data_IF_955442813903
#
_entry.id   IF_955442813903
#
_cell.length_a   1.000
_cell.length_b   1.000
_cell.length_c   1.000
_cell.angle_alpha   90.00
_cell.angle_beta   90.00
_cell.angle_gamma   90.00
#
_symmetry.space_group_name_H-M   'P 1'
#
loop_
_entity.id
_entity.type
_entity.pdbx_description
1 polymer ?
#
# COMPACT_ATOMS: atom_id res chain seq x y z
N UNK A 1 -13.56 7.15 -4.85
CA UNK A 1 -14.42 6.31 -5.72
C UNK A 1 -13.49 6.62 -7.25
N UNK A 2 -13.37 7.93 -8.09
CA UNK A 2 -11.98 7.81 -9.14
C UNK A 2 -11.01 7.21 -9.09
N UNK A 3 -10.29 7.27 -8.24
CA UNK A 3 -8.98 6.92 -8.26
C UNK A 3 -8.71 5.49 -8.63
N UNK A 4 -9.79 4.67 -8.20
CA UNK A 4 -10.39 2.93 -8.06
C UNK A 4 -11.04 2.89 -9.06
N UNK A 5 -11.68 3.87 -9.77
CA UNK A 5 -12.01 3.21 -10.83
C UNK A 5 -11.24 3.62 -12.37
N UNK A 6 -10.11 4.31 -12.17
CA UNK A 6 -8.71 4.25 -12.84
C UNK A 6 -7.68 2.67 -13.02
N UNK A 7 -8.13 2.10 -11.71
CA UNK A 7 -7.12 0.76 -12.03
C UNK A 7 -8.37 -0.54 -13.01
N UNK A 8 -9.02 -0.24 -13.64
CA UNK A 8 -9.98 -1.02 -14.52
C UNK A 8 -9.50 -0.51 -15.55
N UNK A 9 -9.45 0.98 -16.15
CA UNK A 9 -8.60 1.57 -17.21
C UNK A 9 -6.97 0.86 -17.57
N UNK A 10 -6.62 1.32 -16.42
CA UNK A 10 -5.10 1.22 -16.56
C UNK A 10 -4.65 -0.18 -16.82
N UNK A 11 -5.03 -1.33 -16.17
CA UNK A 11 -5.17 -2.18 -16.48
C UNK A 11 -4.55 -2.86 -18.03
N UNK A 12 -5.61 -3.00 -18.61
CA UNK A 12 -5.77 -3.19 -20.22
C UNK A 12 -5.15 -2.13 -20.84
N UNK A 13 -4.88 -1.24 -20.45
CA UNK A 13 -3.94 0.14 -21.56
C UNK A 13 -2.58 -0.85 -21.02
N UNK A 14 -1.99 -1.11 -19.91
CA UNK A 14 -0.99 -1.29 -19.27
C UNK A 14 -0.27 -2.07 -20.62
N UNK A 15 -0.99 -3.43 -20.49
CA UNK A 15 -0.85 -4.65 -20.47
C UNK A 15 -0.94 -4.83 -22.54
N UNK A 16 -1.65 -3.59 -22.78
CA UNK A 16 -1.63 -3.49 -24.11
C UNK A 16 -0.12 -3.12 -24.90
N UNK A 17 0.42 -2.28 -23.60
CA UNK A 17 1.29 -1.22 -24.68
C UNK A 17 2.68 -2.08 -23.72
N UNK A 18 2.68 -1.98 -22.63
CA UNK A 18 3.99 -3.44 -22.22
C UNK A 18 4.27 -5.02 -22.29
N UNK A 19 5.58 -5.25 -22.73
CA UNK A 19 5.68 -6.93 -22.56
C UNK A 19 5.40 -7.49 -21.05
N UNK A 20 4.78 -8.42 -21.05
CA UNK A 20 4.76 -8.93 -19.78
C UNK A 20 6.02 -9.13 -18.76
N UNK A 21 7.31 -9.27 -19.31
CA UNK A 21 8.60 -8.98 -18.45
C UNK A 21 8.71 -7.20 -18.46
N UNK A 22 8.44 -6.43 -18.87
CA UNK A 22 8.26 -4.87 -18.70
C UNK A 22 7.18 -4.16 -17.51
N UNK A 23 6.26 -5.14 -17.49
CA UNK A 23 5.18 -5.20 -16.62
C UNK A 23 5.29 -5.24 -15.04
N UNK A 24 6.47 -7.08 -15.54
CA UNK A 24 7.30 -7.00 -14.13
C UNK A 24 8.23 -6.14 -13.50
N UNK A 25 9.26 -5.49 -14.21
CA UNK A 25 9.34 -4.44 -13.59
C UNK A 25 9.10 -3.79 -12.84
N UNK A 26 8.36 -3.11 -13.58
CA UNK A 26 7.19 -1.69 -13.26
C UNK A 26 6.61 -2.42 -11.80
N UNK A 27 5.89 -3.34 -11.98
CA UNK A 27 5.31 -4.10 -10.46
C UNK A 27 6.52 -4.29 -9.29
N UNK A 28 7.22 -4.51 -9.77
CA UNK A 28 8.65 -5.15 -8.33
C UNK A 28 9.22 -3.77 -8.10
N UNK A 29 9.09 -2.81 -9.49
CA UNK A 29 9.68 -1.52 -8.92
C UNK A 29 8.75 -0.83 -7.79
N UNK A 30 7.69 -0.95 -7.90
CA UNK A 30 6.31 0.16 -6.80
C UNK A 30 6.28 -0.88 -5.87
N UNK A 31 6.47 -2.24 -5.85
CA UNK A 31 6.91 -2.77 -5.01
C UNK A 31 7.99 -2.33 -3.39
N UNK A 32 8.66 -2.61 -4.24
CA UNK A 32 10.01 -1.92 -3.61
C UNK A 32 10.06 -0.74 -3.22
N UNK A 33 9.99 0.13 -3.71
CA UNK A 33 9.36 1.68 -3.59
C UNK A 33 8.70 1.71 -2.44
N UNK A 34 7.38 0.79 -2.16
CA UNK A 34 6.85 1.28 -0.84
C UNK A 34 7.45 0.56 0.30
N UNK A 35 8.30 -0.35 0.45
CA UNK A 35 9.45 -0.91 1.69
C UNK A 35 10.74 0.60 1.42
N UNK A 36 10.86 0.50 0.69
CA UNK A 36 11.78 2.10 0.56
C UNK A 36 10.85 3.13 1.36
N UNK A 37 10.15 3.75 0.67
CA UNK A 37 9.32 4.43 1.75
C UNK A 37 9.18 4.49 3.19
N UNK A 38 9.24 3.24 3.85
CA UNK A 38 9.31 3.12 5.23
C UNK A 38 10.69 3.11 6.05
N UNK A 39 11.50 3.01 5.01
CA UNK A 39 12.62 3.19 5.46
C UNK A 39 13.64 4.59 5.47
N UNK A 40 12.64 5.41 4.50
CA UNK A 40 13.42 7.24 3.95
C UNK A 40 12.48 7.78 5.08
N UNK A 41 11.32 7.00 6.17
CA UNK A 41 10.92 8.21 6.64
C UNK A 41 10.47 7.63 8.13
N UNK A 42 10.99 6.41 8.51
CA UNK A 42 10.66 6.10 9.78
C UNK A 42 9.01 6.00 10.07
N UNK A 43 8.07 6.06 9.34
CA UNK A 43 7.14 6.17 9.37
C UNK A 43 6.95 7.65 10.00
N UNK A 44 7.93 8.59 10.45
CA UNK A 44 7.26 9.67 10.77
C UNK A 44 6.28 10.67 11.02
N UNK A 45 5.79 10.49 9.39
CA UNK A 45 4.48 12.07 9.34
C UNK A 45 3.38 11.17 10.06
N UNK A 46 3.35 9.52 10.31
CA UNK A 46 1.72 8.97 10.87
C UNK A 46 1.34 9.60 11.91
N UNK A 47 2.63 10.46 13.04
CA UNK A 47 2.17 10.96 13.68
C UNK A 47 1.49 12.02 14.39
N UNK A 48 1.85 13.01 12.80
CA UNK A 48 1.46 14.11 12.87
C UNK A 48 -0.62 14.47 13.43
N UNK A 49 -1.18 13.09 12.61
CA UNK A 49 -2.57 13.31 12.49
C UNK A 49 -3.50 12.29 14.40
N UNK A 50 -2.47 12.00 14.34
CA UNK A 50 -2.68 11.63 15.97
C UNK A 50 -2.35 13.10 16.78
N UNK A 51 -0.95 13.74 17.05
CA UNK A 51 -0.85 14.34 17.97
C UNK A 51 -2.12 15.51 17.56
N UNK A 52 -2.93 15.65 15.90
CA UNK A 52 -4.06 16.66 16.01
C UNK A 52 -4.82 16.91 17.15
N UNK A 53 -5.44 15.73 17.64
CA UNK A 53 -6.25 15.29 19.08
C UNK A 53 -5.69 15.68 19.86
N UNK A 54 -4.57 15.85 20.61
CA UNK A 54 -3.39 15.88 21.78
C UNK A 54 -2.79 17.11 21.37
N UNK A 55 -3.11 17.99 20.57
CA UNK A 55 -2.45 19.25 20.70
C UNK A 55 -2.94 20.31 21.57
N UNK A 56 -2.45 20.92 22.49
CA UNK A 56 -2.72 21.90 23.10
C UNK A 56 -3.67 23.27 22.43
N UNK A 57 -3.05 23.51 21.62
CA UNK A 57 -4.04 24.50 20.45
C UNK A 57 -3.23 24.88 18.79
N UNK A 58 -3.68 25.66 18.10
CA UNK A 58 -3.26 25.00 16.60
C UNK A 58 -1.91 25.70 16.64
N UNK A 59 -0.99 26.19 17.27
CA UNK A 59 0.03 26.99 17.07
C UNK A 59 1.03 25.11 17.73
N UNK A 60 0.63 25.27 18.96
CA UNK A 60 1.36 23.46 19.27
C UNK A 60 1.52 22.83 18.27
N UNK A 61 0.24 22.52 17.60
CA UNK A 61 -0.19 21.46 16.21
C UNK A 61 0.75 22.25 14.97
N UNK A 62 0.98 23.02 14.58
CA UNK A 62 1.87 23.71 13.71
C UNK A 62 3.55 23.38 14.21
N UNK A 63 4.07 23.76 15.33
CA UNK A 63 5.33 23.50 15.82
C UNK A 63 5.06 22.03 15.82
N UNK A 64 4.38 21.07 16.07
CA UNK A 64 4.79 19.66 15.80
C UNK A 64 4.83 19.03 14.78
N UNK A 65 4.04 19.53 13.45
CA UNK A 65 3.94 19.82 12.05
C UNK A 65 5.27 19.81 11.75
N UNK A 66 5.75 20.80 12.01
CA UNK A 66 7.39 21.24 11.84
C UNK A 66 8.28 20.59 12.04
N UNK A 67 8.46 20.14 13.61
CA UNK A 67 9.47 19.37 14.26
C UNK A 67 9.33 17.97 13.61
N UNK A 68 8.19 16.99 13.31
CA UNK A 68 8.09 15.95 12.65
C UNK A 68 8.70 16.29 10.91
N UNK A 69 8.22 17.53 9.98
CA UNK A 69 8.95 17.55 9.35
C UNK A 69 10.39 17.73 8.89
N UNK A 70 10.76 18.44 9.80
CA UNK A 70 12.17 18.78 10.26
C UNK A 70 12.90 17.23 10.25
N UNK A 71 12.54 16.58 10.89
CA UNK A 71 12.86 15.10 11.36
C UNK A 71 12.74 14.19 10.56
N UNK A 72 11.70 13.98 9.57
CA UNK A 72 11.86 13.29 8.78
C UNK A 72 12.21 14.04 7.17
N UNK A 73 12.94 15.10 6.86
CA UNK A 73 13.81 15.48 6.14
C UNK A 73 15.08 15.02 6.52
N UNK A 74 15.62 15.38 7.71
CA UNK A 74 16.83 15.16 8.43
C UNK A 74 17.06 13.30 7.82
N UNK A 75 16.06 12.30 8.19
CA UNK A 75 15.95 10.87 7.76
C UNK A 75 16.19 10.54 6.63
N UNK A 76 15.04 11.36 5.79
CA UNK A 76 15.11 11.05 4.46
C UNK A 76 16.65 11.45 3.74
N UNK A 77 16.84 12.87 4.33
CA UNK A 77 18.91 12.74 3.50
C UNK A 77 19.84 11.70 3.94
N UNK A 78 19.98 11.37 5.38
CA UNK A 78 20.18 10.26 5.69
C UNK A 78 20.27 9.00 4.94
N UNK A 79 18.91 8.45 4.84
CA UNK A 79 18.92 7.00 4.16
C UNK A 79 18.84 7.37 2.82
N UNK A 80 18.56 8.57 2.20
CA UNK A 80 18.91 8.79 0.41
C UNK A 80 20.46 8.51 -0.31
N UNK A 81 21.12 9.29 1.11
CA UNK A 81 22.25 8.96 0.97
C UNK A 81 22.94 7.37 1.02
N UNK A 82 22.47 6.70 2.04
CA UNK A 82 23.00 5.36 2.47
C UNK A 82 22.50 4.68 0.97
N UNK A 83 20.97 4.82 0.42
CA UNK A 83 20.26 4.31 -0.36
C UNK A 83 21.46 4.63 -1.85
N UNK A 84 21.94 5.83 -1.78
CA UNK A 84 22.92 5.46 -3.10
C UNK A 84 24.33 5.76 -2.92
N UNK A 85 24.59 5.09 -2.00
CA UNK A 85 26.04 4.67 -1.09
C UNK A 85 25.76 3.06 -1.61
N UNK A 86 24.62 2.74 -1.56
CA UNK A 86 24.47 0.84 -1.63
C UNK A 86 23.93 0.34 -2.76
N UNK A 87 23.77 1.69 -4.20
CA UNK A 87 23.21 1.26 -5.25
C UNK A 87 23.34 0.47 -5.98
N UNK A 88 24.72 0.45 -6.14
CA UNK A 88 25.32 -1.03 -7.03
C UNK A 88 25.15 -2.24 -6.43
N UNK A 89 25.06 -2.41 -5.32
CA UNK A 89 24.07 -3.87 -4.46
C UNK A 89 23.15 -3.69 -4.74
N UNK A 90 22.40 -2.84 -4.05
CA UNK A 90 20.93 -3.10 -4.91
C UNK A 90 20.11 -2.87 -5.81
N UNK A 91 21.14 -2.52 -6.92
CA UNK A 91 21.10 -2.74 -7.98
C UNK A 91 21.08 -4.30 -8.79
N UNK A 92 22.34 -4.90 -8.29
CA UNK A 92 22.69 -6.41 -8.39
C UNK A 92 21.68 -7.23 -7.84
N UNK A 93 21.31 -7.09 -6.61
CA UNK A 93 20.18 -7.70 -5.65
C UNK A 93 18.97 -8.02 -6.33
N UNK A 94 18.20 -6.49 -6.67
CA UNK A 94 17.19 -6.88 -7.12
C UNK A 94 17.13 -6.89 -8.84
N UNK A 95 17.97 -7.19 -9.41
CA UNK A 95 18.15 -7.47 -10.56
C UNK A 95 17.65 -6.00 -11.44
N UNK A 96 17.90 -5.34 -11.20
CA UNK A 96 17.73 -3.32 -11.72
C UNK A 96 18.45 -2.88 -12.34
N UNK A 97 18.48 -2.33 -13.14
CA UNK A 97 19.68 -1.25 -13.75
C UNK A 97 20.13 -0.13 -12.91
N UNK A 98 20.89 0.10 -12.33
CA UNK A 98 21.30 1.25 -11.47
C UNK A 98 20.69 2.73 -11.64
N UNK A 99 20.56 2.97 -12.62
CA UNK A 99 19.20 4.10 -13.23
C UNK A 99 17.97 4.15 -12.13
N UNK A 100 17.25 2.90 -12.52
CA UNK A 100 16.16 2.27 -12.34
C UNK A 100 15.97 2.50 -10.37
N UNK A 101 17.55 2.10 -9.94
CA UNK A 101 17.08 1.86 -8.47
C UNK A 101 17.45 3.33 -8.18
N UNK A 102 18.03 4.53 -8.76
CA UNK A 102 18.07 5.85 -7.95
C UNK A 102 16.39 6.53 -8.56
N UNK A 103 15.62 5.79 -9.13
CA UNK A 103 14.80 6.54 -9.23
C UNK A 103 13.87 5.90 -8.66
N UNK A 104 13.92 4.92 -7.62
CA UNK A 104 12.93 4.77 -6.48
C UNK A 104 13.24 6.18 -5.11
N UNK A 105 14.43 7.09 -5.72
CA UNK A 105 14.37 8.16 -4.41
C UNK A 105 13.35 8.64 -4.43
N UNK A 106 12.95 10.28 -6.28
CA UNK A 106 12.40 10.39 -6.06
C UNK A 106 10.62 9.90 -6.16
N UNK A 107 10.45 9.15 -6.31
CA UNK A 107 9.15 8.77 -6.42
C UNK A 107 9.06 8.45 -4.60
N UNK A 108 9.60 7.76 -4.16
CA UNK A 108 9.38 7.38 -2.69
C UNK A 108 9.43 9.16 -1.99
N UNK A 109 10.43 10.16 -2.28
CA UNK A 109 10.16 11.52 -1.68
C UNK A 109 8.55 12.20 -1.90
N UNK A 110 8.09 12.01 -3.22
CA UNK A 110 6.81 12.36 -3.62
C UNK A 110 5.71 11.75 -2.23
N UNK A 111 5.85 9.91 -2.11
CA UNK A 111 4.60 9.53 -0.95
C UNK A 111 5.23 10.21 -0.11
N UNK A 112 6.00 10.41 0.67
CA UNK A 112 6.67 11.39 1.56
C UNK A 112 5.72 12.36 1.77
N UNK A 113 6.25 13.43 1.19
CA UNK A 113 5.10 14.48 0.98
C UNK A 113 3.86 14.46 0.62
N UNK A 114 3.33 13.18 0.14
CA UNK A 114 1.85 13.20 0.23
C UNK A 114 1.37 12.70 1.91
N UNK A 115 2.02 12.05 1.83
CA UNK A 115 1.65 11.50 3.32
C UNK A 115 1.34 12.76 4.37
N UNK A 116 2.77 13.22 4.19
CA UNK A 116 2.71 14.74 5.57
C UNK A 116 1.02 15.09 5.08
N UNK A 117 0.76 15.78 3.43
CA UNK A 117 -0.38 16.69 3.20
C UNK A 117 -1.18 15.69 3.69
N UNK A 118 -1.57 14.13 3.24
CA UNK A 118 -2.47 13.67 4.14
C UNK A 118 -2.88 13.58 5.67
N UNK A 119 -2.12 13.08 6.55
CA UNK A 119 -1.60 13.16 7.61
C UNK A 119 -2.30 14.69 8.81
N UNK A 120 -2.12 15.78 7.47
CA UNK A 120 -2.13 17.04 8.12
C UNK A 120 -3.68 17.40 7.86
N UNK A 121 -4.09 17.03 6.66
CA UNK A 121 -5.40 17.55 6.34
C UNK A 121 -6.76 16.78 6.62
N UNK A 122 -6.63 15.37 6.67
CA UNK A 122 -7.75 14.47 7.41
C UNK A 122 -8.17 14.81 8.07
N UNK A 123 -7.35 14.80 9.88
CA UNK A 123 -7.77 15.43 10.86
C UNK A 123 -8.49 16.54 10.78
N UNK A 124 -8.35 17.85 10.00
CA UNK A 124 -8.53 18.70 9.68
C UNK A 124 -10.23 18.82 9.17
N UNK A 125 -10.63 17.76 8.87
CA UNK A 125 -11.97 16.58 8.30
C UNK A 125 -12.08 17.65 6.65
N UNK A 126 -10.43 18.28 6.22
CA UNK A 126 -10.84 18.39 4.56
C UNK A 126 -10.24 17.39 3.58
N UNK A 127 -11.21 15.98 3.86
CA UNK A 127 -11.16 14.63 3.13
C UNK A 127 -11.71 15.03 1.60
N UNK A 128 -12.64 15.98 1.45
CA UNK A 128 -12.91 16.21 -0.09
C UNK A 128 -11.35 16.70 -0.95
N UNK A 129 -10.44 17.18 0.25
CA UNK A 129 -9.15 18.19 -0.70
C UNK A 129 -7.87 16.78 -1.06
N UNK A 130 -8.18 16.18 0.04
CA UNK A 130 -6.97 14.34 0.44
C UNK A 130 -8.06 14.31 -1.24
N UNK A 131 -9.26 13.94 -1.51
CA UNK A 131 -9.79 12.75 -2.46
C UNK A 131 -9.34 13.52 -3.88
N UNK A 132 -9.59 14.76 -4.28
CA UNK A 132 -9.34 15.49 -5.22
C UNK A 132 -7.56 15.20 -5.54
N UNK A 133 -6.76 15.68 -4.75
CA UNK A 133 -5.37 15.69 -4.76
C UNK A 133 -5.26 14.00 -5.13
N UNK A 134 -5.61 13.26 -4.55
CA UNK A 134 -4.98 12.01 -5.22
C UNK A 134 -5.83 11.17 -6.09
N UNK A 135 -7.01 12.18 -6.46
CA UNK A 135 -7.22 11.97 -8.13
C UNK A 135 -6.47 12.21 -8.72
N UNK A 136 -6.40 13.42 -9.16
CA UNK A 136 -5.55 14.29 -10.10
C UNK A 136 -3.73 13.59 -10.12
N UNK A 137 -4.02 13.11 -8.58
CA UNK A 137 -2.12 12.19 -8.90
C UNK A 137 -2.57 11.25 -9.95
N UNK A 138 -3.53 10.70 -9.60
CA UNK A 138 -3.73 9.11 -10.35
C UNK A 138 -4.23 9.56 -11.84
N UNK A 139 -4.89 10.14 -12.14
CA UNK A 139 -4.80 9.91 -13.11
C UNK A 139 -4.02 11.09 -14.20
N UNK A 140 -2.99 12.43 -13.48
CA UNK A 140 -1.87 13.03 -14.08
C UNK A 140 -0.41 11.62 -14.72
N UNK A 141 -0.66 10.84 -13.13
CA UNK A 141 0.37 9.53 -13.67
C UNK A 141 0.12 8.70 -14.59
N UNK A 142 -1.08 8.48 -14.74
CA UNK A 142 -1.67 7.71 -15.91
C UNK A 142 -1.42 7.76 -17.11
N UNK A 143 -1.62 10.02 -17.78
CA UNK A 143 -1.56 10.22 -18.89
C UNK A 143 -0.57 10.03 -18.95
N UNK A 144 0.26 10.70 -18.34
CA UNK A 144 1.63 10.93 -18.64
C UNK A 144 2.51 9.33 -18.64
N UNK A 145 2.60 8.76 -17.85
CA UNK A 145 2.68 7.48 -18.33
C UNK A 145 2.82 6.59 -19.49
N UNK A 146 1.42 6.69 -19.85
CA UNK A 146 1.39 6.75 -21.03
C UNK A 146 1.58 7.27 -22.49
N UNK A 147 1.92 8.74 -21.74
CA UNK A 147 2.43 9.82 -23.11
C UNK A 147 3.83 8.84 -23.50
N UNK A 148 4.38 9.03 -22.41
CA UNK A 148 6.41 8.56 -22.30
C UNK A 148 6.22 7.22 -22.92
N UNK A 149 5.11 6.21 -22.57
CA UNK A 149 5.43 5.12 -23.17
C UNK A 149 5.50 4.97 -24.45
N UNK A 150 4.70 5.63 -24.97
CA UNK A 150 4.30 5.90 -26.68
C UNK A 150 5.80 7.03 -27.07
N UNK A 151 5.85 7.82 -26.71
CA UNK A 151 7.08 8.21 -27.11
C UNK A 151 8.78 7.32 -27.16
N UNK A 152 8.07 6.10 -26.52
CA UNK A 152 9.36 5.13 -26.40
C UNK A 152 9.54 3.91 -27.33
N UNK A 153 10.19 3.51 -28.16
CA UNK A 153 9.74 2.74 -29.13
C UNK A 153 10.37 0.88 -28.19
N UNK A 154 11.56 1.25 -27.37
CA UNK A 154 11.96 -0.10 -26.41
C UNK A 154 11.97 0.74 -25.23
N UNK A 155 12.24 -0.10 -24.49
CA UNK A 155 12.50 -0.26 -22.50
C UNK A 155 10.99 0.82 -22.42
N UNK A 156 10.01 0.43 -22.51
CA UNK A 156 8.73 1.03 -22.64
C UNK A 156 8.40 1.39 -21.13
N UNK A 157 9.20 0.72 -20.16
CA UNK A 157 8.95 0.66 -18.32
C UNK A 157 9.42 1.84 -18.29
N UNK A 158 10.63 2.39 -18.55
CA UNK A 158 11.28 3.60 -18.19
C UNK A 158 10.32 4.83 -18.65
N UNK A 159 9.14 4.62 -19.79
CA UNK A 159 8.21 5.97 -19.93
C UNK A 159 7.43 5.77 -19.12
N UNK A 160 6.97 4.84 -18.95
CA UNK A 160 6.02 4.49 -17.39
C UNK A 160 6.88 5.45 -15.98
N UNK A 161 7.88 5.26 -15.89
CA UNK A 161 8.79 5.44 -14.55
C UNK A 161 9.04 7.26 -14.56
N UNK A 162 9.33 7.76 -15.86
CA UNK A 162 9.59 9.00 -15.93
C UNK A 162 8.54 9.61 -16.09
N UNK A 163 7.42 9.15 -17.06
CA UNK A 163 6.07 9.58 -16.99
C UNK A 163 5.44 10.01 -15.37
N UNK A 164 5.57 8.70 -14.44
CA UNK A 164 4.87 9.22 -13.25
C UNK A 164 6.10 10.24 -11.87
N UNK A 165 6.94 9.80 -12.28
CA UNK A 165 8.15 11.24 -11.87
C UNK A 165 7.64 12.34 -12.40
N UNK A 166 7.49 12.49 -13.67
CA UNK A 166 6.83 14.11 -13.99
C UNK A 166 5.88 14.50 -13.31
N UNK A 167 4.73 13.53 -13.11
CA UNK A 167 3.88 13.73 -12.60
C UNK A 167 3.84 14.40 -10.80
N UNK A 168 4.62 13.34 -10.51
CA UNK A 168 5.25 13.46 -9.11
C UNK A 168 5.40 14.81 -8.79
N UNK A 169 6.57 15.71 -9.47
CA UNK A 169 7.50 16.52 -9.16
C UNK A 169 6.51 17.68 -9.46
N UNK A 170 5.40 17.78 -10.51
CA UNK A 170 4.50 18.83 -10.73
C UNK A 170 3.54 18.82 -9.30
N UNK A 171 3.30 18.17 -8.70
CA UNK A 171 2.51 17.93 -7.58
C UNK A 171 2.95 18.31 -6.79
N UNK A 172 4.17 17.43 -6.49
CA UNK A 172 5.34 17.68 -5.37
C UNK A 172 5.31 19.47 -4.92
N UNK A 173 5.33 19.89 -6.04
CA UNK A 173 5.53 21.70 -6.17
C UNK A 173 3.85 22.61 -5.21
N UNK A 174 2.84 22.03 -5.80
CA UNK A 174 1.71 22.14 -5.01
C UNK A 174 1.26 21.08 -3.56
N UNK A 175 2.06 20.42 -3.70
CA UNK A 175 1.59 20.06 -1.97
C UNK A 175 2.39 20.73 -1.03
N UNK A 176 3.92 20.98 -1.25
CA UNK A 176 4.91 21.62 -1.03
C UNK A 176 4.22 22.99 -0.21
N UNK A 177 3.03 23.76 -1.27
CA UNK A 177 2.70 25.04 -1.05
C UNK A 177 1.41 24.96 -0.03
N UNK A 178 0.82 23.89 0.28
CA UNK A 178 -0.34 23.42 0.98
C UNK A 178 0.46 23.13 2.53
N UNK A 179 1.48 21.96 2.54
CA UNK A 179 2.27 22.39 3.86
C UNK A 179 2.65 23.07 4.54
N UNK A 180 2.90 24.03 3.42
CA UNK A 180 3.95 25.39 3.87
C UNK A 180 3.40 25.77 5.30
N UNK A 181 1.77 26.17 5.18
CA UNK A 181 1.09 27.00 6.36
C UNK A 181 1.52 26.73 7.64
N UNK A 182 1.50 25.33 7.98
CA UNK A 182 1.96 24.45 8.66
C UNK A 182 3.08 23.89 9.43
N UNK A 183 3.99 24.63 8.45
CA UNK A 183 5.94 25.13 8.75
C UNK A 183 6.14 26.12 9.38
N UNK A 184 6.30 26.18 10.44
CA UNK A 184 7.04 27.12 11.95
C UNK A 184 8.25 27.22 11.79
N UNK A 185 9.11 27.89 12.06
CA UNK A 185 10.72 28.49 12.84
C UNK A 185 10.36 28.50 14.24
N UNK A 186 10.08 27.51 14.32
CA UNK A 186 9.97 27.03 16.25
C UNK A 186 11.63 26.29 16.26
N UNK A 187 12.32 26.07 17.60
CA UNK A 187 13.30 25.39 17.95
C UNK A 187 12.40 24.13 17.76
N UNK A 188 13.11 22.71 17.77
CA UNK A 188 12.86 21.52 17.82
C UNK A 188 12.77 21.37 19.42
N UNK A 189 11.18 20.90 19.95
CA UNK A 189 11.08 20.79 21.41
C UNK A 189 11.21 18.94 21.63
N UNK A 190 11.42 18.89 22.66
CA UNK A 190 12.27 17.88 22.69
C UNK A 190 10.74 16.68 23.23
N UNK A 191 9.67 17.21 23.63
CA UNK A 191 8.49 16.49 24.08
C UNK A 191 7.84 16.43 22.90
N UNK A 192 7.63 16.97 21.27
CA UNK A 192 7.17 16.72 20.36
C UNK A 192 8.14 15.33 19.71
N UNK A 193 9.31 15.67 19.86
CA UNK A 193 9.82 14.71 19.56
C UNK A 193 10.21 13.12 20.27
N UNK A 194 10.38 13.21 21.10
CA UNK A 194 9.72 11.88 22.26
C UNK A 194 8.28 11.55 22.01
N UNK A 195 7.22 12.16 21.09
CA UNK A 195 6.14 11.88 20.97
C UNK A 195 6.17 11.20 20.14
N UNK A 196 6.79 11.99 18.75
CA UNK A 196 6.91 11.60 17.49
C UNK A 196 7.55 9.95 17.61
N UNK A 197 8.20 9.92 17.77
CA UNK A 197 9.38 8.27 18.05
C UNK A 197 8.35 7.05 18.69
N UNK A 198 7.95 7.82 19.97
CA UNK A 198 7.06 6.79 20.88
C UNK A 198 6.13 5.99 19.80
N UNK A 199 5.23 7.09 18.70
CA UNK A 199 4.40 6.36 18.11
C UNK A 199 4.68 6.22 16.64
N UNK A 200 5.56 6.66 16.39
CA UNK A 200 6.15 6.33 14.81
C UNK A 200 7.11 5.11 14.57
N UNK A 201 7.96 4.29 15.97
CA UNK A 201 9.19 3.35 15.64
C UNK A 201 8.28 2.18 15.97
N UNK A 202 7.62 2.08 16.99
CA UNK A 202 6.41 0.64 16.86
C UNK A 202 5.21 0.64 15.91
N UNK A 203 5.03 1.62 15.05
CA UNK A 203 4.05 1.87 13.91
C UNK A 203 4.87 1.09 12.33
N UNK A 204 5.98 1.29 12.29
CA UNK A 204 7.17 0.36 11.48
C UNK A 204 7.06 -1.24 10.89
N UNK A 205 7.25 -1.79 12.08
CA UNK A 205 6.84 -3.46 11.98
C UNK A 205 5.42 -3.69 11.26
N UNK A 206 4.26 -2.68 12.14
CA UNK A 206 3.23 -3.11 11.83
C UNK A 206 2.97 -2.43 10.12
N UNK A 207 3.17 -1.58 9.38
CA UNK A 207 3.20 -1.20 7.81
C UNK A 207 4.40 -1.77 7.32
N UNK A 208 5.58 -2.03 7.84
CA UNK A 208 6.34 -3.16 6.85
C UNK A 208 5.60 -5.00 6.44
N UNK A 209 5.00 -5.14 7.74
CA UNK A 209 4.73 -6.41 7.47
C UNK A 209 3.08 -6.25 6.93
N UNK A 210 2.44 -5.24 6.68
CA UNK A 210 1.73 -4.98 5.69
C UNK A 210 1.71 -5.38 4.51
N UNK A 211 3.01 -4.42 3.96
CA UNK A 211 3.31 -3.87 2.68
C UNK A 211 4.19 -5.80 2.42
N UNK A 212 5.38 -6.12 3.39
CA UNK A 212 5.03 -7.45 2.69
C UNK A 212 4.19 -8.68 2.33
N UNK A 213 3.29 -8.53 3.52
CA UNK A 213 2.29 -9.35 3.22
C UNK A 213 1.24 -9.04 1.59
N UNK A 214 1.04 -7.79 1.34
CA UNK A 214 0.56 -7.34 0.22
C UNK A 214 1.42 -7.53 -1.07
N UNK A 215 2.82 -7.23 -1.28
CA UNK A 215 3.91 -6.60 -2.59
C UNK A 215 5.22 -8.04 -2.21
N UNK A 216 5.31 -8.70 -1.54
CA UNK A 216 6.58 -9.63 -1.11
C UNK A 216 6.69 -10.56 -2.79
N UNK A 217 6.03 -11.05 -2.41
CA UNK A 217 5.40 -12.39 -3.45
C UNK A 217 5.83 -11.74 -4.76
N UNK A 218 5.96 -10.42 -5.50
CA UNK A 218 6.36 -10.21 -6.87
C UNK A 218 7.75 -9.45 -6.80
N UNK A 219 8.50 -9.24 -5.52
CA UNK A 219 10.03 -9.39 -5.42
C UNK A 219 10.67 -10.66 -5.49
N UNK A 220 9.37 -11.18 -4.51
CA UNK A 220 10.15 -12.74 -4.38
C UNK A 220 9.99 -12.94 -5.78
N UNK A 221 9.24 -13.64 -6.82
CA UNK A 221 9.17 -13.49 -7.88
C UNK A 221 10.07 -13.46 -8.72
N UNK A 222 10.68 -11.98 -8.51
CA UNK A 222 11.85 -11.47 -9.69
C UNK A 222 12.86 -12.26 -9.34
N UNK A 223 13.36 -12.37 -7.84
CA UNK A 223 14.57 -13.01 -8.21
C UNK A 223 14.76 -14.65 -8.26
N UNK A 224 13.74 -15.00 -8.16
CA UNK A 224 13.96 -16.88 -8.23
C UNK A 224 13.32 -16.90 -9.54
N UNK A 225 12.13 -16.16 -10.44
CA UNK A 225 11.71 -16.43 -11.80
C UNK A 225 11.92 -15.52 -12.65
N UNK A 226 12.42 -14.22 -12.24
CA UNK A 226 12.81 -13.55 -13.30
C UNK A 226 11.50 -12.68 -13.31
N UNK A 227 11.43 -11.84 -14.93
CA UNK A 227 10.93 -10.01 -14.35
C UNK A 227 9.23 -11.42 -15.65
N UNK A 228 9.38 -11.65 -15.78
CA UNK A 228 8.33 -12.43 -16.76
C UNK A 228 7.37 -13.24 -15.72
N UNK A 229 7.82 -13.82 -14.76
CA UNK A 229 7.32 -14.70 -13.59
C UNK A 229 6.27 -13.44 -12.66
N UNK A 230 7.38 -12.21 -12.34
CA UNK A 230 7.03 -11.31 -11.56
C UNK A 230 5.50 -10.68 -12.12
N UNK A 231 5.85 -10.57 -13.70
CA UNK A 231 4.97 -10.13 -14.30
C UNK A 231 3.34 -10.78 -14.33
N UNK A 232 3.69 -11.73 -14.91
CA UNK A 232 2.63 -12.70 -14.99
C UNK A 232 1.70 -13.05 -13.54
N UNK A 233 2.63 -13.13 -12.32
CA UNK A 233 1.99 -12.73 -10.93
C UNK A 233 1.43 -11.51 -10.47
N UNK A 234 1.92 -10.69 -10.96
CA UNK A 234 1.62 -8.89 -10.94
C UNK A 234 0.01 -8.86 -11.69
N UNK A 235 0.30 -9.09 -12.78
CA UNK A 235 -1.06 -9.00 -13.57
C UNK A 235 -2.29 -9.74 -12.65
N UNK A 236 -2.13 -10.92 -12.41
CA UNK A 236 -3.03 -11.95 -12.04
C UNK A 236 -3.32 -11.23 -10.50
N UNK A 237 -2.52 -10.54 -9.85
CA UNK A 237 -2.68 -10.40 -8.59
C UNK A 237 -3.50 -8.55 -8.45
N UNK A 238 -3.38 -8.10 -9.57
CA UNK A 238 -3.70 -6.62 -9.86
C UNK A 238 -5.35 -7.09 -10.07
N UNK A 239 -5.63 -8.19 -11.06
CA UNK A 239 -6.89 -8.36 -11.19
C UNK A 239 -7.66 -9.19 -9.74
N UNK A 240 -6.77 -9.74 -9.41
CA UNK A 240 -7.41 -10.60 -7.87
C UNK A 240 -7.64 -9.29 -6.63
N UNK A 241 -6.89 -8.21 -6.90
CA UNK A 241 -7.12 -6.72 -6.07
C UNK A 241 -8.35 -6.01 -7.03
N UNK A 242 -8.89 -6.04 -8.10
CA UNK A 242 -10.49 -5.75 -8.27
C UNK A 242 -10.96 -5.49 -7.56
N UNK A 243 -11.46 -7.52 -7.27
CA UNK A 243 -12.45 -7.99 -6.40
C UNK A 243 -11.96 -7.20 -5.04
N UNK A 244 -11.13 -6.81 -4.35
CA UNK A 244 -10.93 -6.31 -3.43
C UNK A 244 -11.57 -4.72 -3.51
N UNK A 245 -11.37 -3.76 -4.68
CA UNK A 245 -12.11 -2.57 -4.71
C UNK A 245 -13.73 -2.57 -4.70
N UNK A 246 -14.32 -4.08 -4.66
CA UNK A 246 -15.59 -3.55 -5.36
C UNK A 246 -16.20 -4.32 -3.76
N UNK A 247 -15.64 -5.13 -3.22
CA UNK A 247 -15.86 -5.05 -1.52
C UNK A 247 -15.54 -4.33 -0.51
N UNK A 248 -14.60 -3.61 -0.79
CA UNK A 248 -14.25 -2.16 -0.05
C UNK A 248 -15.07 -1.38 -0.13
N UNK A 249 -15.98 -1.38 -1.34
CA UNK A 249 -16.78 -0.06 -1.13
C UNK A 249 -18.18 -1.15 -0.82
N UNK A 250 -18.68 -2.13 -0.69
CA UNK A 250 -19.67 -2.69 -0.01
C UNK A 250 -18.99 -2.38 1.68
N UNK A 251 -18.46 -2.85 1.93
CA UNK A 251 -17.69 -2.73 3.41
C UNK A 251 -18.12 -1.14 3.81
N UNK A 252 -17.41 -0.18 2.90
CA UNK A 252 -17.82 1.43 3.34
C UNK A 252 -18.74 1.65 3.66
N UNK A 253 -19.96 0.99 2.99
CA UNK A 253 -21.11 1.32 2.62
C UNK A 253 -22.27 1.05 4.10
N UNK A 254 -21.50 -0.27 4.62
CA UNK A 254 -21.84 -1.20 5.51
C UNK A 254 -21.62 -0.51 6.79
N UNK A 255 -20.52 -0.29 6.99
CA UNK A 255 -19.92 0.47 8.30
C UNK A 255 -20.04 1.11 9.13
N UNK A 256 -21.45 1.91 9.02
CA UNK A 256 -22.13 2.95 9.62
C UNK A 256 -23.32 2.01 10.26
N UNK A 257 -24.03 0.97 10.27
CA UNK A 257 -24.75 0.06 10.22
C UNK A 257 -24.14 -0.85 11.22
N UNK A 258 -23.20 -1.38 10.72
CA UNK A 258 -22.18 -2.40 11.47
C UNK A 258 -21.87 -1.56 13.20
N UNK A 259 -21.88 -0.33 13.51
CA UNK A 259 -21.48 0.12 14.76
C UNK A 259 -22.84 0.16 15.17
N UNK A 260 -23.73 0.89 14.48
CA UNK A 260 -25.05 1.27 14.99
C UNK A 260 -25.90 -0.20 15.62
N UNK A 261 -25.45 -1.30 14.95
CA UNK A 261 -25.90 -2.98 15.23
C UNK A 261 -24.66 -3.41 16.09
N UNK A 262 -23.52 -3.47 16.65
CA UNK A 262 -22.39 -3.22 17.51
C UNK A 262 -23.01 -2.63 18.84
N UNK A 263 -23.53 -1.12 18.67
CA UNK A 263 -24.06 -0.13 19.59
C UNK A 263 -25.39 -0.82 20.52
N UNK A 264 -25.99 -1.25 20.03
CA UNK A 264 -27.52 -1.92 20.38
C UNK A 264 -27.38 -3.55 20.17
N UNK A 265 -26.15 -4.16 20.14
CA UNK A 265 -26.29 -5.26 20.36
C UNK A 265 -26.94 -6.04 19.84
N UNK A 266 -27.20 -5.65 18.53
CA UNK A 266 -28.74 -6.49 17.37
C UNK A 266 -27.42 -7.41 16.61
N UNK A 267 -26.80 -8.50 16.81
CA UNK A 267 -25.92 -9.44 16.73
C UNK A 267 -26.48 -10.05 15.39
N UNK A 268 -28.22 -10.22 14.98
CA UNK A 268 -28.62 -10.93 13.86
C UNK A 268 -28.43 -10.66 12.82
N UNK A 269 -28.37 -9.18 12.95
CA UNK A 269 -28.76 -8.16 11.79
C UNK A 269 -27.54 -8.24 11.22
N UNK A 270 -26.28 -8.38 12.06
CA UNK A 270 -25.17 -8.52 11.65
C UNK A 270 -24.85 -9.67 10.82
N UNK A 271 -25.34 -10.99 11.29
CA UNK A 271 -25.18 -12.02 11.06
C UNK A 271 -26.10 -12.28 9.67
N UNK A 272 -26.99 -11.82 9.45
CA UNK A 272 -28.09 -11.38 7.74
C UNK A 272 -27.14 -10.55 7.03
N UNK A 273 -26.74 -9.69 7.22
CA UNK A 273 -26.15 -8.49 6.50
C UNK A 273 -24.49 -9.75 6.02
N UNK A 274 -23.90 -10.42 6.79
CA UNK A 274 -22.78 -11.22 6.54
C UNK A 274 -22.92 -11.67 5.12
N UNK A 275 -24.34 -12.91 5.78
CA UNK A 275 -24.74 -13.69 4.57
C UNK A 275 -25.03 -13.37 3.25
N UNK A 276 -25.57 -12.16 3.47
CA UNK A 276 -25.96 -11.33 2.12
C UNK A 276 -24.77 -10.68 1.04
N UNK A 277 -23.68 -9.91 2.22
CA UNK A 277 -22.51 -9.48 1.81
C UNK A 277 -21.46 -10.52 0.93
N UNK A 278 -21.84 -12.05 1.44
CA UNK A 278 -21.11 -13.64 1.34
C UNK A 278 -21.66 -13.69 -0.38
N UNK A 279 -23.13 -13.87 -0.47
CA UNK A 279 -23.70 -13.87 -1.53
C UNK A 279 -22.98 -12.88 -2.55
N UNK A 280 -22.90 -11.57 -2.22
CA UNK A 280 -22.53 -10.91 -3.52
C UNK A 280 -21.33 -11.07 -4.02
N UNK A 281 -20.28 -11.38 -3.26
CA UNK A 281 -18.62 -11.42 -3.31
C UNK A 281 -18.83 -12.87 -3.99
N UNK A 282 -19.40 -13.51 -4.30
CA UNK A 282 -19.21 -14.88 -4.88
C UNK A 282 -19.56 -15.30 -6.37
N UNK A 283 -20.53 -13.32 -6.88
CA UNK A 283 -21.00 -13.38 -8.42
C UNK A 283 -20.33 -12.45 -9.36
N UNK A 284 -18.94 -12.26 -8.90
CA UNK A 284 -18.17 -11.36 -9.73
C UNK A 284 -16.75 -11.44 -10.35
N UNK A 285 -17.35 -12.55 -10.77
CA UNK A 285 -15.84 -13.30 -12.09
C UNK A 285 -16.45 -13.16 -13.70
N UNK A 286 -15.93 -11.48 -13.78
CA UNK A 286 -16.08 -11.51 -15.54
C UNK A 286 -15.32 -10.29 -15.84
N UNK A 287 -14.55 -11.40 -16.96
CA UNK A 287 -14.08 -10.78 -18.26
C UNK A 287 -13.02 -9.35 -18.27
N UNK A 288 -11.75 -9.61 -17.17
CA UNK A 288 -10.59 -8.35 -18.06
C UNK A 288 -10.11 -9.02 -19.46
N UNK A 289 -10.06 -7.83 -20.46
CA UNK A 289 -9.29 -8.12 -21.60
C UNK A 289 -7.86 -7.88 -21.55
N UNK A 290 -7.11 -8.74 -21.71
CA UNK A 290 -5.80 -8.75 -21.66
C UNK A 290 -5.21 -9.26 -23.06
N UNK A 291 -4.16 -9.50 -23.41
CA UNK A 291 -3.43 -9.78 -24.20
C UNK A 291 -3.25 -11.46 -23.81
N UNK A 292 -3.02 -12.43 -24.95
CA UNK A 292 -3.32 -14.02 -24.43
C UNK A 292 -1.47 -14.03 -23.84
N UNK A 293 -0.27 -13.63 -23.86
CA UNK A 293 0.88 -13.73 -23.10
C UNK A 293 0.09 -13.71 -21.37
N UNK A 294 -0.68 -12.77 -21.09
CA UNK A 294 -0.99 -12.69 -19.58
C UNK A 294 -1.85 -13.75 -19.10
N UNK A 295 -2.67 -14.31 -20.32
CA UNK A 295 -3.59 -15.09 -20.01
C UNK A 295 -2.94 -16.39 -18.65
N UNK A 296 -2.17 -16.61 -19.42
CA UNK A 296 -1.28 -17.90 -18.58
C UNK A 296 -0.80 -18.12 -17.68
N UNK A 297 -0.92 -16.78 -17.02
CA UNK A 297 -1.57 -16.67 -15.22
C UNK A 297 -2.76 -16.97 -14.67
N UNK A 298 -3.50 -17.11 -15.49
CA UNK A 298 -5.07 -16.72 -14.89
C UNK A 298 -5.44 -18.12 -14.24
N UNK A 299 -4.47 -19.54 -14.19
CA UNK A 299 -4.94 -20.65 -12.95
C UNK A 299 -4.70 -20.21 -11.51
N UNK A 300 -3.91 -19.16 -11.20
CA UNK A 300 -3.49 -18.80 -10.28
C UNK A 300 -4.19 -17.88 -9.78
N UNK A 301 -5.57 -17.04 -10.90
CA UNK A 301 -6.49 -16.78 -9.89
C UNK A 301 -7.63 -16.79 -8.91
N UNK A 302 -8.07 -18.27 -8.80
CA UNK A 302 -8.98 -18.53 -7.64
C UNK A 302 -8.04 -18.48 -6.56
N UNK A 303 -6.84 -19.11 -6.59
CA UNK A 303 -6.15 -18.91 -5.25
C UNK A 303 -6.04 -17.60 -5.01
N UNK A 304 -5.44 -16.36 -5.00
CA UNK A 304 -5.61 -15.34 -4.95
C UNK A 304 -6.98 -14.67 -4.86
N UNK A 305 -7.78 -15.24 -4.85
CA UNK A 305 -9.05 -14.90 -4.69
C UNK A 305 -9.28 -14.96 -3.39
N UNK A 306 -9.34 -16.51 -3.24
CA UNK A 306 -9.58 -16.87 -1.87
C UNK A 306 -8.67 -16.37 -0.76
N UNK A 307 -7.30 -15.98 -0.87
CA UNK A 307 -6.13 -14.75 -0.39
C UNK A 307 -7.22 -13.80 0.42
N UNK A 308 -7.77 -13.24 -1.03
CA UNK A 308 -8.33 -11.84 -0.89
C UNK A 308 -9.75 -12.32 -0.01
N UNK A 309 -10.42 -12.85 -0.07
CA UNK A 309 -11.91 -13.28 0.90
C UNK A 309 -10.89 -13.31 2.53
N UNK A 310 -9.74 -13.88 2.73
CA UNK A 310 -9.59 -14.13 3.96
C UNK A 310 -9.39 -13.11 4.35
N UNK A 311 -8.57 -12.06 3.72
CA UNK A 311 -7.86 -10.77 4.16
C UNK A 311 -9.68 -10.13 4.51
N UNK A 312 -10.81 -10.04 3.63
CA UNK A 312 -11.93 -9.24 4.14
C UNK A 312 -12.48 -9.53 5.48
N UNK A 313 -12.25 -11.18 5.45
CA UNK A 313 -12.79 -11.68 6.56
C UNK A 313 -12.01 -11.32 8.16
N UNK A 314 -10.48 -11.47 8.29
CA UNK A 314 -9.85 -10.87 9.10
C UNK A 314 -10.12 -9.02 9.37
N UNK A 315 -10.57 -8.86 8.24
CA UNK A 315 -10.92 -7.27 8.37
C UNK A 315 -12.00 -6.55 9.58
N UNK A 316 -13.19 -7.55 9.73
CA UNK A 316 -14.17 -7.23 10.11
C UNK A 316 -13.94 -7.60 11.93
N UNK A 317 -12.41 -8.76 12.01
CA UNK A 317 -12.82 -8.97 13.87
C UNK A 317 -11.49 -7.89 13.98
N UNK A 318 -10.38 -7.09 13.33
CA UNK A 318 -9.56 -6.46 13.73
C UNK A 318 -10.39 -5.06 13.71
N UNK A 319 -11.57 -4.87 13.01
CA UNK A 319 -12.46 -3.74 13.19
C UNK A 319 -12.57 -3.90 15.38
N UNK A 320 -13.30 -5.02 15.29
CA UNK A 320 -14.10 -5.62 16.67
C UNK A 320 -12.90 -5.01 17.29
N UNK A 321 -11.67 -5.43 17.93
CA UNK A 321 -10.36 -4.89 18.13
C UNK A 321 -9.92 -3.51 18.30
N UNK A 322 -10.27 -2.71 17.27
CA UNK A 322 -10.20 -1.60 17.22
C UNK A 322 -11.30 -0.63 18.03
N UNK A 323 -12.73 -1.11 18.04
CA UNK A 323 -13.54 -0.53 18.86
C UNK A 323 -13.62 -0.91 20.14
N UNK A 324 -12.94 -2.13 20.84
CA UNK A 324 -12.64 -1.97 22.02
C UNK A 324 -11.33 -1.40 22.38
N UNK A 325 -10.61 -0.09 21.55
CA UNK A 325 -9.41 0.19 21.54
C UNK A 325 -7.84 -0.74 22.18
N UNK A 326 -8.26 -2.01 21.33
CA UNK A 326 -6.84 -2.63 21.59
C UNK A 326 -6.30 -2.80 20.10
N UNK A 327 -5.88 -1.95 19.69
CA UNK A 327 -5.43 -2.06 18.18
C UNK A 327 -4.00 -2.83 18.30
N UNK A 328 -3.14 -2.54 19.23
CA UNK A 328 -2.06 -3.49 19.36
C UNK A 328 -2.20 -4.80 18.88
N UNK A 329 -3.08 -5.74 18.81
CA UNK A 329 -3.44 -7.16 18.48
C UNK A 329 -3.27 -7.26 17.17
N UNK A 330 -3.74 -5.99 16.39
CA UNK A 330 -3.98 -6.20 15.06
C UNK A 330 -2.14 -5.91 14.24
N UNK A 331 -1.86 -5.29 14.97
CA UNK A 331 -0.24 -5.06 14.87
C UNK A 331 0.36 -6.62 14.83
N UNK A 332 0.12 -7.32 16.10
CA UNK A 332 0.48 -8.88 16.49
C UNK A 332 -0.32 -9.28 14.81
N UNK A 333 -1.48 -9.58 14.47
CA UNK A 333 -1.99 -10.29 13.75
C UNK A 333 -1.09 -10.31 12.24
N UNK A 334 -1.14 -8.91 12.07
CA UNK A 334 -0.47 -8.34 11.04
C UNK A 334 1.45 -9.34 10.96
N UNK A 335 2.01 -9.02 12.02
CA UNK A 335 3.63 -9.00 12.03
C UNK A 335 3.15 -11.07 11.72
N UNK A 336 2.67 -11.50 12.64
CA UNK A 336 2.93 -12.98 12.49
C UNK A 336 2.15 -13.53 10.84
N UNK A 337 1.49 -12.89 9.98
CA UNK A 337 0.92 -13.26 8.97
C UNK A 337 2.52 -12.37 7.64
N UNK A 338 2.98 -11.68 8.29
CA UNK A 338 4.04 -11.17 7.29
C UNK A 338 5.11 -11.85 7.55
N UNK A 339 5.51 -12.61 8.92
CA UNK A 339 6.66 -13.36 8.67
C UNK A 339 6.07 -15.02 8.07
N UNK A 340 4.74 -15.63 8.28
CA UNK A 340 4.59 -16.72 8.04
C UNK A 340 4.87 -16.58 6.05
N UNK A 341 4.07 -15.39 5.49
CA UNK A 341 4.63 -14.93 4.13
C UNK A 341 6.02 -15.23 3.44
N UNK A 342 6.96 -14.57 4.45
CA UNK A 342 8.26 -14.75 4.06
C UNK A 342 8.58 -16.04 3.98
N UNK A 343 8.36 -16.79 5.04
CA UNK A 343 8.56 -18.33 5.52
C UNK A 343 7.91 -19.41 4.19
N UNK A 344 6.63 -19.27 3.88
CA UNK A 344 5.91 -19.97 3.01
C UNK A 344 6.74 -19.87 1.47
N UNK A 345 7.05 -18.38 1.04
CA UNK A 345 7.56 -18.37 -0.01
C UNK A 345 9.04 -18.73 -0.49
N UNK A 346 9.56 -19.13 0.99
CA UNK A 346 11.16 -19.81 0.88
C UNK A 346 10.60 -21.37 0.81
N UNK A 347 9.65 -22.03 1.20
CA UNK A 347 9.05 -22.89 1.44
C UNK A 347 8.88 -23.99 0.32
N UNK A 348 8.32 -23.16 -0.26
CA UNK A 348 6.90 -22.90 -1.47
C UNK A 348 7.61 -22.94 -2.49
N UNK A 349 8.22 -22.32 -3.02
CA UNK A 349 9.15 -21.68 -4.81
C UNK A 349 9.64 -22.66 -5.28
N UNK A 350 10.69 -23.42 -4.51
CA UNK A 350 11.08 -24.43 -4.61
C UNK A 350 10.74 -26.08 -5.66
N UNK A 351 9.58 -25.68 -4.93
CA UNK A 351 8.46 -27.28 -5.37
C UNK A 351 6.99 -27.08 -6.01
N UNK A 352 6.53 -25.51 -6.26
CA UNK A 352 5.27 -24.69 -7.05
C UNK A 352 5.69 -23.95 -7.58
N UNK A 353 6.83 -23.14 -7.49
CA UNK A 353 7.20 -21.96 -8.60
C UNK A 353 6.37 -21.12 -8.36
N UNK A 354 5.67 -20.12 -9.38
CA UNK A 354 4.95 -19.30 -8.85
C UNK A 354 3.79 -19.56 -8.69
N UNK A 355 2.98 -20.75 -8.72
CA UNK A 355 1.86 -21.39 -7.73
C UNK A 355 2.42 -21.45 -6.58
N UNK A 356 3.67 -21.87 -5.47
CA UNK A 356 4.11 -21.27 -4.49
C UNK A 356 3.70 -20.00 -3.87
N UNK A 357 4.37 -19.51 -4.70
CA UNK A 357 4.05 -17.67 -4.10
C UNK A 357 2.37 -17.78 -3.99
N UNK A 358 1.60 -18.08 -5.04
CA UNK A 358 0.51 -18.37 -4.51
C UNK A 358 -0.32 -19.05 -3.53
N UNK A 359 0.13 -19.87 -3.57
CA UNK A 359 -0.48 -20.41 -2.25
C UNK A 359 -0.16 -19.79 -0.99
N UNK A 360 1.52 -19.36 -0.97
CA UNK A 360 1.80 -18.52 0.24
C UNK A 360 0.72 -17.50 0.45
N UNK A 361 0.83 -16.66 -0.35
CA UNK A 361 -0.25 -15.46 -0.40
C UNK A 361 -1.57 -15.99 0.18
N UNK A 362 -2.09 -17.10 0.03
CA UNK A 362 -3.45 -17.34 0.68
C UNK A 362 -3.67 -18.02 1.30
N UNK A 363 -1.74 -18.60 2.21
CA UNK A 363 -2.18 -19.83 3.43
C UNK A 363 -1.64 -18.04 4.45
N UNK A 364 -1.17 -17.70 4.03
CA UNK A 364 -0.63 -16.33 4.77
C UNK A 364 -2.16 -15.25 5.32
N UNK A 365 -2.83 -15.07 4.10
CA UNK A 365 -4.31 -14.45 4.63
C UNK A 365 -5.11 -15.10 5.80
N UNK A 366 -5.05 -16.47 5.36
CA UNK A 366 -5.68 -17.26 6.11
C UNK A 366 -4.88 -17.34 7.48
N UNK A 367 -3.58 -17.30 7.84
CA UNK A 367 -3.46 -17.07 8.88
C UNK A 367 -3.65 -15.46 9.78
N UNK A 368 -4.08 -14.72 8.85
CA UNK A 368 -4.42 -13.47 9.57
C UNK A 368 -5.76 -13.27 9.79
N UNK A 369 -6.56 -13.83 8.87
CA UNK A 369 -7.85 -14.24 9.81
C UNK A 369 -8.34 -15.23 10.44
N UNK A 370 -7.36 -16.41 10.60
CA UNK A 370 -7.09 -17.39 12.16
C UNK A 370 -7.21 -16.58 13.19
N UNK A 371 -5.51 -15.88 13.83
CA UNK A 371 -4.81 -15.15 14.39
C UNK A 371 -6.11 -14.05 14.71
N UNK A 372 -6.73 -13.73 13.79
CA UNK A 372 -7.61 -12.07 14.35
C UNK A 372 -8.63 -13.15 14.50
N UNK A 373 -9.53 -14.00 14.45
CA UNK A 373 -10.54 -14.85 14.69
C UNK A 373 -10.39 -14.96 16.35
N UNK A 374 -9.20 -15.45 16.62
CA UNK A 374 -8.31 -16.26 18.09
C UNK A 374 -8.51 -14.96 19.30
N UNK A 375 -8.04 -13.60 18.52
CA UNK A 375 -7.73 -12.59 19.04
C UNK A 375 -9.28 -12.27 19.55
N UNK A 376 -10.40 -12.04 18.55
CA UNK A 376 -11.65 -10.94 18.90
C UNK A 376 -11.88 -12.28 20.20
N UNK A 377 -11.86 -13.47 20.23
CA UNK A 377 -12.61 -14.73 20.62
C UNK A 377 -12.25 -14.79 21.92
N UNK A 378 -10.78 -14.77 22.48
CA UNK A 378 -10.01 -14.60 23.79
C UNK A 378 -9.41 -13.36 24.63
N UNK A 379 -9.14 -12.43 23.64
CA UNK A 379 -8.57 -11.22 24.08
C UNK A 379 -9.63 -10.42 24.47
N UNK A 380 -11.06 -10.61 23.70
CA UNK A 380 -11.99 -9.39 23.67
C UNK A 380 -13.05 -10.08 24.21
#
# INVERSE_FOLDING_TARGET
MATKALVFISIPVYTRLLSVYEYGIINVFMSTVGIVQVLLTLNTEVAISRYYYDAKNEQDFKEFCSTSIKISSGVWLLMSLIMAMLNPWLAEELSFSKVLTLCMIPVATYSIINSIFIQIYQPLLRSKKVAIVSSVQSYLAFCLSVIFMLCMETERYYGYIWGTIAAMILLATYLTRQIRPFYVKSKINREHVKYLLSYSLPYIPYTLSGIILAQFGRIFMSTHGGFDAAGLYSFVSNVGALMMILISVGHNAWNPYYLQYMTNKDYKSIDKDYDLIWRATLIEIALIMARPEFLSGMYLLPILIIGYVFYQWSYVYLRSTGFAKRTIWNAVAILISGISNILLNHLLIDRFYILGVALSFCISYFILYAVAYLINRYVL
#
